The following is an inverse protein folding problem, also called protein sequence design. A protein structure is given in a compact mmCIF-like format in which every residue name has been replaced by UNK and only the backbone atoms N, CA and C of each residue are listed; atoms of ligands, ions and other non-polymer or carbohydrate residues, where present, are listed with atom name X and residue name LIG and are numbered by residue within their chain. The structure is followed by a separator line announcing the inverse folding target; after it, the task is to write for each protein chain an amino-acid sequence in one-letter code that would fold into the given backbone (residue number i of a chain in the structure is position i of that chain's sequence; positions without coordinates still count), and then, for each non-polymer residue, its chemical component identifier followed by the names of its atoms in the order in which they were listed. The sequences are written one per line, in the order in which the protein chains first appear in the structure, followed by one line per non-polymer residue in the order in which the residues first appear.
data_IF_593749625221
#
_entry.id   IF_593749625221
#
_cell.length_a   1.000
_cell.length_b   1.000
_cell.length_c   1.000
_cell.angle_alpha   90.00
_cell.angle_beta   90.00
_cell.angle_gamma   90.00
#
_symmetry.space_group_name_H-M   'P 1'
#
loop_
_entity.id
_entity.type
_entity.pdbx_description
1 polymer ?
#
# COMPACT_ATOMS: atom_id res chain seq x y z
N UNK A 1 -0.22 0.02 16.25
CA UNK A 1 0.57 -1.14 15.07
C UNK A 1 0.67 -2.65 16.16
N UNK A 2 0.61 -3.25 15.76
CA UNK A 2 0.82 -4.99 16.64
C UNK A 2 1.84 -5.84 15.31
N UNK A 3 2.75 -6.75 15.90
CA UNK A 3 3.49 -7.50 15.45
C UNK A 3 3.21 -8.73 15.89
N UNK A 4 2.82 -10.00 15.44
CA UNK A 4 2.94 -11.20 16.21
C UNK A 4 4.36 -12.36 15.62
N UNK A 5 4.37 -12.69 16.23
CA UNK A 5 5.34 -14.17 15.67
C UNK A 5 4.85 -14.70 14.50
N UNK A 6 3.73 -15.19 14.57
CA UNK A 6 3.74 -16.01 12.90
C UNK A 6 3.44 -14.55 11.71
N UNK A 7 4.13 -13.53 12.04
CA UNK A 7 4.33 -12.92 10.80
C UNK A 7 3.18 -12.06 10.29
N UNK A 8 2.27 -12.02 11.29
CA UNK A 8 0.95 -11.42 11.30
C UNK A 8 0.94 -10.18 12.20
N UNK A 9 0.73 -8.87 11.04
CA UNK A 9 0.71 -7.48 11.35
C UNK A 9 -0.59 -6.44 11.43
N UNK A 10 -0.67 -5.95 12.14
CA UNK A 10 -1.94 -4.96 12.29
C UNK A 10 -1.88 -3.68 12.95
N UNK A 11 -2.60 -2.88 11.95
CA UNK A 11 -2.61 -1.54 12.18
C UNK A 11 -4.34 -1.00 12.43
N UNK A 12 -3.99 -0.11 13.18
CA UNK A 12 -5.40 0.64 13.33
C UNK A 12 -4.84 2.71 13.06
N UNK A 13 -6.03 2.91 12.18
CA UNK A 13 -5.74 4.11 12.57
C UNK A 13 -7.49 4.83 12.44
N UNK A 14 -7.34 6.28 13.06
CA UNK A 14 -8.07 6.96 12.47
C UNK A 14 -8.04 7.91 11.50
N UNK A 15 -9.14 7.41 10.65
CA UNK A 15 -9.17 7.70 9.24
C UNK A 15 -9.69 9.36 9.22
N UNK A 16 -11.05 9.72 9.54
CA UNK A 16 -11.63 11.41 9.81
C UNK A 16 -12.27 10.90 11.33
N UNK A 17 -12.30 12.43 11.94
CA UNK A 17 -12.99 12.93 13.19
C UNK A 17 -13.86 13.82 12.70
N UNK A 18 -15.31 13.22 12.65
CA UNK A 18 -16.20 14.20 12.27
C UNK A 18 -16.56 15.79 13.34
N UNK A 19 -16.96 14.59 14.37
CA UNK A 19 -16.80 15.44 15.73
C UNK A 19 -15.69 14.85 17.01
N UNK A 20 -14.71 15.29 17.63
CA UNK A 20 -13.90 14.93 18.50
C UNK A 20 -14.82 14.75 19.65
N UNK A 21 -15.87 15.18 20.34
CA UNK A 21 -16.41 14.86 21.32
C UNK A 21 -17.24 13.58 21.51
N UNK A 22 -17.26 12.93 20.41
CA UNK A 22 -18.15 11.77 19.79
C UNK A 22 -17.84 10.99 18.64
N UNK A 23 -16.62 10.17 19.64
CA UNK A 23 -16.34 8.89 19.15
C UNK A 23 -16.80 8.01 17.98
N UNK A 24 -18.15 7.89 18.62
CA UNK A 24 -18.87 6.77 17.30
C UNK A 24 -18.84 7.50 16.25
N UNK A 25 -18.61 8.77 15.98
CA UNK A 25 -18.57 9.41 14.23
C UNK A 25 -17.56 9.56 14.02
N UNK A 26 -16.15 8.31 14.14
CA UNK A 26 -14.99 8.71 14.01
C UNK A 26 -14.59 7.46 13.16
N UNK A 27 -14.60 7.77 11.62
CA UNK A 27 -14.10 6.26 11.09
C UNK A 27 -12.38 6.22 11.06
N UNK A 28 -12.48 4.59 11.29
CA UNK A 28 -11.12 4.09 11.04
C UNK A 28 -11.22 3.34 9.86
N UNK A 29 -9.48 3.05 9.83
CA UNK A 29 -8.85 2.04 9.07
C UNK A 29 -8.23 1.63 9.80
N UNK A 30 -8.59 -0.22 10.10
CA UNK A 30 -8.21 -1.27 10.12
C UNK A 30 -7.17 -1.98 8.80
N UNK A 31 -6.06 -2.56 9.12
CA UNK A 31 -5.12 -2.70 8.17
C UNK A 31 -3.95 -4.09 9.17
N UNK A 32 -4.85 -4.95 8.55
CA UNK A 32 -3.94 -6.29 8.49
C UNK A 32 -3.45 -7.11 7.68
N UNK A 33 -2.75 -7.73 8.07
CA UNK A 33 -1.80 -7.92 6.77
C UNK A 33 -0.95 -9.41 7.53
N UNK A 34 -1.12 -10.49 6.39
CA UNK A 34 -0.18 -11.60 6.95
C UNK A 34 0.27 -12.47 5.93
N UNK A 35 1.07 -12.84 6.30
CA UNK A 35 2.45 -13.94 4.59
C UNK A 35 1.28 -14.49 3.87
N UNK A 36 1.42 -15.11 2.62
CA UNK A 36 0.16 -15.56 1.63
C UNK A 36 0.63 -16.94 1.71
N UNK A 37 0.14 -17.53 2.32
CA UNK A 37 0.26 -19.24 2.13
C UNK A 37 -0.15 -20.00 0.91
N UNK A 38 0.73 -20.24 -0.10
CA UNK A 38 0.67 -20.28 -1.35
C UNK A 38 -0.19 -21.66 -1.22
N UNK A 39 -0.22 -22.81 -0.66
CA UNK A 39 -0.85 -23.67 -0.42
C UNK A 39 -2.20 -23.46 0.34
N UNK A 40 -2.68 -22.69 0.80
CA UNK A 40 -4.01 -22.45 1.40
C UNK A 40 -4.56 -21.42 1.26
N UNK A 41 -4.16 -20.41 0.81
CA UNK A 41 -4.06 -19.20 -0.17
C UNK A 41 -4.04 -19.28 -1.79
N UNK A 42 -4.22 -19.81 -2.34
CA UNK A 42 -3.92 -20.70 -3.93
C UNK A 42 -4.91 -19.21 -4.55
N UNK A 43 -5.29 -19.58 -6.02
CA UNK A 43 -5.83 -18.80 -6.59
C UNK A 43 -7.02 -18.24 -6.23
N UNK A 44 -7.74 -18.29 -4.67
CA UNK A 44 -8.75 -18.26 -4.20
C UNK A 44 -8.99 -16.48 -4.56
N UNK A 45 -10.13 -15.96 -5.11
CA UNK A 45 -10.66 -14.96 -4.89
C UNK A 45 -11.60 -15.32 -3.47
N UNK A 46 -11.01 -14.55 -2.39
CA UNK A 46 -12.17 -14.42 -1.48
C UNK A 46 -13.67 -13.71 -1.75
N UNK A 47 -15.26 -14.64 -1.35
CA UNK A 47 -15.93 -13.99 -1.26
C UNK A 47 -15.56 -12.43 -0.26
N UNK A 48 -16.96 -11.60 -0.41
CA UNK A 48 -16.11 -10.27 0.56
C UNK A 48 -15.96 -10.66 1.86
N UNK A 49 -17.62 -11.54 2.51
CA UNK A 49 -17.96 -12.31 3.77
C UNK A 49 -16.66 -13.50 4.09
N UNK A 50 -15.98 -14.39 3.07
CA UNK A 50 -14.97 -14.77 3.60
C UNK A 50 -13.79 -14.40 3.97
N UNK A 51 -13.42 -12.82 2.94
CA UNK A 51 -12.02 -12.29 3.39
C UNK A 51 -12.36 -11.70 4.85
N UNK A 52 -13.67 -11.39 5.16
CA UNK A 52 -13.40 -10.89 6.79
C UNK A 52 -13.75 -12.02 7.82
N UNK A 53 -14.68 -13.06 7.50
CA UNK A 53 -14.26 -13.67 8.26
C UNK A 53 -12.70 -14.18 8.38
N UNK A 54 -11.70 -14.66 7.56
CA UNK A 54 -10.65 -14.58 7.71
C UNK A 54 -9.76 -13.53 8.42
N UNK A 55 -10.66 -12.30 8.35
CA UNK A 55 -9.71 -11.12 9.03
C UNK A 55 -9.95 -11.45 10.27
N UNK A 56 -10.88 -11.29 11.30
CA UNK A 56 -11.73 -12.15 11.92
C UNK A 56 -11.04 -12.74 13.22
N UNK A 57 -11.08 -14.03 12.21
CA UNK A 57 -10.31 -15.17 12.74
C UNK A 57 -8.57 -14.90 13.05
N UNK A 58 -7.99 -13.91 11.78
CA UNK A 58 -6.27 -14.15 12.01
C UNK A 58 -6.11 -12.85 12.84
N UNK A 59 -6.83 -12.23 12.82
CA UNK A 59 -6.41 -10.97 14.19
C UNK A 59 -6.89 -11.35 15.70
N UNK A 60 -7.72 -12.40 15.81
CA UNK A 60 -8.48 -12.73 17.14
C UNK A 60 -7.13 -13.06 17.70
N UNK A 61 -6.06 -13.72 17.52
CA UNK A 61 -4.57 -13.63 18.62
C UNK A 61 -3.79 -12.42 19.27
N UNK A 62 -4.49 -11.13 18.41
CA UNK A 62 -3.88 -10.29 19.17
C UNK A 62 -4.49 -9.95 20.80
N UNK A 63 -4.11 -9.30 21.23
CA UNK A 63 -4.54 -8.33 22.45
C UNK A 63 -5.74 -6.53 22.08
N UNK A 64 -6.40 -6.37 22.78
CA UNK A 64 -6.78 -5.51 23.03
C UNK A 64 -5.97 -4.12 22.64
N UNK A 65 -5.93 -3.02 21.52
CA UNK A 65 -7.05 -3.15 21.53
C UNK A 65 -7.56 -3.33 19.68
N UNK A 66 -6.42 -4.27 18.99
CA UNK A 66 -6.63 -4.86 17.92
C UNK A 66 -7.53 -5.67 17.62
N UNK A 67 -7.57 -6.81 18.54
CA UNK A 67 -8.40 -7.60 18.73
C UNK A 67 -10.18 -7.73 18.40
N UNK A 68 -10.71 -6.77 19.76
CA UNK A 68 -11.59 -5.82 19.38
C UNK A 68 -11.91 -5.64 18.76
N UNK A 69 -11.33 -4.63 17.84
CA UNK A 69 -11.50 -3.50 16.54
C UNK A 69 -11.54 -3.84 15.24
N UNK A 70 -11.29 -5.53 15.05
CA UNK A 70 -11.57 -6.38 13.90
C UNK A 70 -12.47 -7.21 14.13
N UNK A 71 -13.03 -7.59 15.45
CA UNK A 71 -14.28 -8.42 16.17
C UNK A 71 -14.95 -7.61 15.43
N UNK A 72 -15.23 -6.19 15.93
CA UNK A 72 -16.16 -5.27 16.15
C UNK A 72 -16.86 -5.23 14.78
N UNK A 73 -15.98 -5.27 13.48
CA UNK A 73 -16.25 -5.22 12.21
C UNK A 73 -17.67 -5.29 12.07
N UNK A 74 -18.84 -4.61 11.71
CA UNK A 74 -19.96 -5.57 11.09
C UNK A 74 -19.46 -6.60 9.76
N UNK A 75 -20.87 -7.65 10.33
CA UNK A 75 -21.14 -8.31 8.91
C UNK A 75 -21.43 -7.45 7.35
N UNK A 76 -20.76 -7.84 6.39
CA UNK A 76 -21.42 -7.60 5.10
C UNK A 76 -20.41 -6.28 5.04
N UNK A 77 -19.39 -5.48 5.88
CA UNK A 77 -18.47 -4.44 5.32
C UNK A 77 -17.30 -5.03 4.88
N UNK A 78 -18.01 -4.08 3.49
CA UNK A 78 -16.15 -4.51 2.07
C UNK A 78 -15.17 -4.72 2.50
N UNK A 79 -14.61 -5.45 1.68
CA UNK A 79 -13.20 -5.50 2.29
C UNK A 79 -12.63 -5.64 1.61
N UNK A 80 -11.01 -4.39 1.41
CA UNK A 80 -10.29 -4.09 0.21
C UNK A 80 -9.34 -4.93 0.35
N UNK A 81 -9.11 -6.43 -0.35
CA UNK A 81 -8.19 -6.92 -0.18
C UNK A 81 -6.87 -6.35 -1.52
N UNK A 82 -5.98 -6.20 -1.03
CA UNK A 82 -4.35 -5.52 -1.47
C UNK A 82 -3.60 -6.58 -1.71
N UNK A 83 -3.00 -7.08 -2.78
CA UNK A 83 -1.85 -7.52 -3.25
C UNK A 83 -0.89 -7.00 -3.14
N UNK A 84 0.08 -7.09 -2.15
CA UNK A 84 1.47 -6.11 -2.01
C UNK A 84 2.28 -6.94 -2.66
N UNK A 85 2.78 -6.68 -3.58
CA UNK A 85 3.82 -7.21 -4.36
C UNK A 85 5.01 -6.36 -3.92
N UNK A 86 6.15 -7.02 -3.71
CA UNK A 86 7.57 -6.31 -3.65
C UNK A 86 8.60 -6.83 -4.75
N UNK A 87 9.10 -6.28 -5.22
CA UNK A 87 10.15 -6.22 -6.17
C UNK A 87 11.61 -5.38 -6.08
N UNK A 88 12.47 -5.99 -6.28
CA UNK A 88 13.80 -4.74 -6.56
C UNK A 88 13.84 -4.30 -7.97
N UNK A 89 13.90 -3.49 -8.23
CA UNK A 89 13.85 -2.40 -9.40
C UNK A 89 15.78 -3.12 -10.20
N UNK A 90 15.06 -3.52 -11.26
CA UNK A 90 16.00 -3.84 -12.38
C UNK A 90 16.50 -2.61 -13.24
N UNK A 91 17.72 -2.32 -14.08
CA UNK A 91 17.53 -1.43 -14.80
C UNK A 91 16.92 -1.27 -15.90
N UNK A 92 16.07 -0.31 -16.67
CA UNK A 92 15.37 -0.52 -17.67
C UNK A 92 15.83 0.51 -18.62
N UNK A 93 15.26 0.54 -19.98
CA UNK A 93 15.69 1.18 -20.96
C UNK A 93 14.62 2.33 -20.89
N UNK A 94 14.64 3.64 -20.87
CA UNK A 94 14.10 5.25 -21.01
C UNK A 94 14.29 5.62 -21.88
N UNK A 95 14.46 5.11 -23.52
CA UNK A 95 14.74 5.74 -24.92
C UNK A 95 14.79 6.93 -24.40
N UNK A 96 16.25 7.21 -24.26
CA UNK A 96 17.35 8.32 -24.25
C UNK A 96 15.94 10.03 -23.40
N UNK A 97 15.99 9.15 -22.41
CA UNK A 97 15.01 10.11 -21.19
C UNK A 97 13.99 10.15 -21.79
N UNK A 98 12.92 9.82 -22.39
CA UNK A 98 11.74 10.07 -23.15
C UNK A 98 10.86 9.23 -22.30
N UNK A 99 11.25 8.17 -21.26
CA UNK A 99 10.43 7.34 -20.46
C UNK A 99 11.84 7.33 -19.28
N UNK A 100 10.49 7.21 -18.29
CA UNK A 100 10.91 6.88 -17.04
C UNK A 100 9.89 5.76 -16.08
N UNK A 101 10.49 5.00 -14.75
CA UNK A 101 9.23 4.96 -13.64
C UNK A 101 9.23 5.35 -12.72
N UNK A 102 8.19 5.50 -12.07
CA UNK A 102 8.37 6.05 -10.25
C UNK A 102 7.77 5.35 -9.68
N UNK A 103 7.47 5.67 -8.32
CA UNK A 103 7.16 5.09 -7.52
C UNK A 103 6.80 3.39 -7.36
N UNK A 104 5.48 2.64 -7.00
CA UNK A 104 5.03 1.88 -7.21
C UNK A 104 5.53 1.06 -8.54
N UNK A 105 5.41 1.59 -9.56
CA UNK A 105 6.12 0.71 -10.74
C UNK A 105 7.46 0.91 -11.48
N UNK A 106 8.39 1.53 -10.36
CA UNK A 106 9.69 1.09 -10.18
C UNK A 106 10.16 -0.01 -9.30
N UNK A 107 9.81 0.71 -8.20
CA UNK A 107 10.12 0.09 -6.51
C UNK A 107 8.92 0.10 -5.57
N UNK A 108 8.13 -0.94 -6.09
CA UNK A 108 7.19 -0.94 -4.87
C UNK A 108 7.88 -1.68 -3.41
N UNK A 109 7.27 -1.18 -1.94
CA UNK A 109 7.53 -1.07 -1.13
C UNK A 109 6.21 -1.27 -0.51
N UNK A 110 6.19 -1.85 1.19
CA UNK A 110 5.25 -1.45 2.17
C UNK A 110 5.04 -0.29 2.47
N UNK A 111 5.81 1.14 2.17
CA UNK A 111 5.71 2.56 2.25
C UNK A 111 5.52 3.26 0.95
N UNK A 112 4.79 3.00 0.63
CA UNK A 112 4.55 3.40 -0.62
C UNK A 112 4.78 4.49 -1.07
N UNK A 113 3.56 5.75 -0.55
CA UNK A 113 3.86 7.04 -0.70
C UNK A 113 4.60 7.67 -0.21
N UNK A 114 5.97 7.71 0.83
CA UNK A 114 6.75 8.60 1.14
C UNK A 114 7.70 8.58 -0.33
N UNK A 115 7.61 7.55 -0.92
CA UNK A 115 8.95 6.86 -2.09
C UNK A 115 8.56 7.78 -2.99
N UNK A 116 7.33 7.05 -3.53
CA UNK A 116 6.10 7.95 -4.91
C UNK A 116 7.16 9.43 -4.79
N UNK A 117 6.72 10.53 -3.19
CA UNK A 117 6.87 11.86 -3.85
C UNK A 117 8.57 11.96 -3.59
N UNK A 118 9.39 11.25 -3.08
CA UNK A 118 10.86 11.28 -3.03
C UNK A 118 11.24 10.93 -4.64
N UNK A 119 10.93 10.46 -5.38
CA UNK A 119 11.02 10.29 -6.92
C UNK A 119 10.55 11.12 -7.63
N UNK A 120 9.28 11.82 -7.29
CA UNK A 120 8.48 13.50 -8.14
C UNK A 120 9.37 14.36 -8.00
N UNK A 121 10.11 14.40 -6.24
CA UNK A 121 10.78 15.73 -6.25
C UNK A 121 12.51 15.43 -6.73
N UNK A 122 13.07 14.02 -7.28
CA UNK A 122 13.95 14.11 -7.57
C UNK A 122 13.72 13.86 -9.04
N UNK A 123 13.04 13.14 -9.83
CA UNK A 123 12.27 13.58 -10.62
C UNK A 123 12.66 14.92 -11.82
N UNK A 124 11.67 15.94 -10.66
CA UNK A 124 11.21 17.61 -11.50
C UNK A 124 13.06 18.28 -11.18
N UNK A 125 14.06 17.67 -10.19
CA UNK A 125 15.14 18.51 -10.08
C UNK A 125 16.21 17.67 -11.04
N UNK A 126 15.93 16.83 -11.78
CA UNK A 126 16.49 16.45 -12.61
C UNK A 126 16.21 17.35 -14.34
N UNK A 127 15.02 17.38 -14.12
CA UNK A 127 14.63 18.13 -15.36
C UNK A 127 14.75 19.20 -15.51
N UNK A 128 14.95 20.16 -14.19
CA UNK A 128 14.90 21.63 -14.38
C UNK A 128 16.57 21.63 -14.49
N UNK A 129 17.48 20.75 -13.85
CA UNK A 129 18.84 20.31 -14.22
C UNK A 129 19.59 20.60 -15.68
N UNK A 130 18.42 19.89 -16.44
CA UNK A 130 18.88 19.64 -17.59
C UNK A 130 18.09 20.63 -18.12
N UNK A 131 17.16 21.23 -18.02
CA UNK A 131 16.86 22.83 -18.60
C UNK A 131 17.83 24.08 -18.48
N UNK A 132 18.62 23.69 -17.57
CA UNK A 132 18.94 24.63 -16.87
C UNK A 132 20.85 24.66 -17.51
N UNK A 133 21.04 23.50 -18.09
CA UNK A 133 22.75 22.99 -18.05
C UNK A 133 22.84 22.61 -19.70
N UNK A 134 23.94 22.56 -19.87
CA UNK A 134 24.61 22.11 -21.57
C UNK A 134 23.86 20.02 -21.66
N UNK A 135 23.31 19.64 -20.12
CA UNK A 135 22.68 18.42 -20.09
C UNK A 135 21.81 18.04 -20.64
N UNK A 136 22.23 16.70 -21.57
CA UNK A 136 20.98 16.32 -22.58
C UNK A 136 20.20 15.56 -21.22
N UNK A 137 18.99 15.71 -21.71
CA UNK A 137 17.56 14.85 -21.17
C UNK A 137 18.13 13.65 -21.36
N UNK A 138 18.52 12.97 -21.97
CA UNK A 138 19.08 11.32 -21.67
C UNK A 138 19.70 11.39 -20.40
N UNK A 139 20.79 11.82 -20.23
CA UNK A 139 21.71 11.93 -18.97
C UNK A 139 20.94 12.35 -18.03
N UNK A 140 20.11 12.97 -18.09
CA UNK A 140 19.59 13.66 -16.69
C UNK A 140 18.62 12.56 -16.31
N UNK A 141 17.93 12.06 -16.68
CA UNK A 141 16.99 10.58 -16.93
C UNK A 141 17.63 9.49 -16.56
N UNK A 142 18.51 9.26 -17.47
CA UNK A 142 19.47 8.18 -16.92
C UNK A 142 20.21 8.27 -15.34
N UNK A 143 20.63 9.61 -15.02
CA UNK A 143 20.91 9.73 -13.30
C UNK A 143 20.02 9.15 -12.26
N UNK A 144 18.85 9.71 -13.08
CA UNK A 144 17.62 9.43 -12.07
C UNK A 144 17.27 8.12 -11.95
N UNK A 145 17.41 7.45 -13.07
CA UNK A 145 16.81 6.21 -13.06
C UNK A 145 18.23 5.26 -12.22
N UNK A 146 19.28 5.94 -12.78
CA UNK A 146 20.15 5.09 -11.53
C UNK A 146 19.77 5.35 -9.74
N UNK A 147 19.69 6.52 -9.30
CA UNK A 147 19.27 6.83 -8.30
C UNK A 147 18.00 5.69 -7.52
N UNK A 148 16.94 5.65 -8.90
CA UNK A 148 15.80 4.35 -8.09
C UNK A 148 16.09 3.83 -7.97
N UNK A 149 17.34 2.83 -8.71
CA UNK A 149 17.62 1.51 -8.86
C UNK A 149 18.68 1.48 -7.84
N UNK A 150 19.36 2.05 -7.36
CA UNK A 150 19.94 1.85 -5.99
C UNK A 150 19.19 1.98 -4.94
N UNK A 151 18.54 3.02 -4.58
CA UNK A 151 17.71 3.37 -3.52
C UNK A 151 16.39 2.78 -3.22
N UNK A 152 15.71 2.47 -4.30
CA UNK A 152 14.60 1.38 -4.09
C UNK A 152 15.21 -0.58 -3.76
N UNK A 153 16.06 -0.53 -4.40
CA UNK A 153 16.56 -1.63 -3.82
C UNK A 153 17.09 -1.58 -2.41
N UNK A 154 17.43 -0.96 -2.15
CA UNK A 154 18.04 -0.76 -0.77
C UNK A 154 16.67 -0.85 0.60
N UNK A 155 15.61 -0.02 -0.39
CA UNK A 155 14.62 -0.03 0.83
C UNK A 155 13.54 -1.60 0.36
N UNK A 156 13.58 -2.45 -1.10
CA UNK A 156 13.34 -2.91 -0.90
C UNK A 156 13.66 -4.67 0.03
N UNK A 157 14.89 -4.22 0.22
CA UNK A 157 15.62 -5.22 0.90
C UNK A 157 15.09 -5.15 2.31
N UNK A 158 15.31 -3.80 2.73
CA UNK A 158 14.97 -3.66 4.64
C UNK A 158 13.28 -4.10 4.51
N UNK A 159 12.57 -4.13 3.84
CA UNK A 159 10.90 -4.76 3.21
C UNK A 159 11.40 -6.10 3.94
N UNK A 160 11.96 -6.80 2.86
CA UNK A 160 12.55 -8.41 3.06
C UNK A 160 12.94 -8.41 4.46
N UNK A 161 14.35 -8.07 4.35
CA UNK A 161 14.38 -8.02 5.85
C UNK A 161 13.69 -8.09 7.16
N UNK A 162 12.45 -7.02 7.41
CA UNK A 162 11.47 -6.96 8.32
C UNK A 162 10.32 -7.74 8.02
N UNK A 163 10.33 -8.51 6.88
CA UNK A 163 8.95 -9.51 6.49
C UNK A 163 9.50 -10.89 6.59
N UNK A 164 10.92 -10.94 7.26
CA UNK A 164 11.31 -12.02 7.43
C UNK A 164 11.08 -13.13 6.78
N UNK A 165 11.14 -13.21 5.47
CA UNK A 165 11.20 -13.66 4.42
C UNK A 165 12.31 -13.31 3.28
N UNK A 166 12.93 -14.68 3.09
CA UNK A 166 14.28 -14.20 2.00
C UNK A 166 13.44 -14.83 0.39
N UNK A 167 12.48 -14.25 0.25
CA UNK A 167 11.85 -14.32 -0.71
C UNK A 167 11.92 -12.88 -1.55
N UNK A 168 12.94 -13.34 -2.87
CA UNK A 168 12.67 -11.80 -3.75
C UNK A 168 11.02 -11.33 -4.36
N UNK A 169 10.22 -11.96 -4.08
CA UNK A 169 9.01 -11.92 -4.58
C UNK A 169 7.56 -12.77 -3.25
N UNK A 170 7.66 -11.55 -2.27
CA UNK A 170 6.21 -11.87 -1.21
C UNK A 170 5.19 -11.06 -1.77
N UNK A 171 3.72 -12.28 -1.44
CA UNK A 171 2.55 -11.59 -1.90
C UNK A 171 1.85 -11.67 0.16
N UNK A 172 1.66 -9.92 0.26
CA UNK A 172 1.15 -9.65 1.45
C UNK A 172 -0.18 -9.36 0.88
N UNK A 173 -1.17 -10.01 1.91
CA UNK A 173 -2.60 -9.31 1.77
C UNK A 173 -2.68 -7.56 2.53
N UNK A 174 -2.86 -6.85 2.15
CA UNK A 174 -3.12 -5.79 3.26
C UNK A 174 -4.32 -5.25 2.73
N UNK A 175 -5.46 -5.26 3.85
CA UNK A 175 -6.61 -5.47 4.22
C UNK A 175 -7.00 -4.05 4.51
N UNK A 176 -7.53 -3.18 4.09
CA UNK A 176 -8.21 -1.77 3.81
C UNK A 176 -9.76 -1.91 4.61
N UNK A 177 -10.17 -1.98 5.86
CA UNK A 177 -11.43 -1.68 6.01
C UNK A 177 -11.56 -0.30 6.49
N UNK A 178 -12.64 0.38 5.66
CA UNK A 178 -13.37 1.54 6.41
C UNK A 178 -14.57 0.97 6.89
N UNK A 179 -14.37 1.21 8.05
CA UNK A 179 -15.58 1.22 9.19
C UNK A 179 -16.05 2.21 9.56
N UNK A 180 -17.29 2.73 8.20
CA UNK A 180 -18.22 3.76 8.57
C UNK A 180 -18.92 3.77 10.07
N UNK A 181 -19.19 5.00 10.22
CA UNK A 181 -20.04 4.94 11.61
C UNK A 181 -21.18 4.12 11.71
N UNK A 182 -21.88 4.08 13.09
CA UNK A 182 -22.79 3.02 12.79
C UNK A 182 -24.30 3.54 12.31
N UNK A 183 -24.08 3.96 11.40
CA UNK A 183 -25.22 4.21 9.88
C UNK A 183 -24.84 3.80 8.98
N UNK A 184 -26.15 3.24 7.97
CA UNK A 184 -26.51 2.86 7.14
C UNK A 184 -25.97 3.43 5.47
N UNK A 185 -24.81 4.10 5.10
CA UNK A 185 -24.32 4.43 4.31
C UNK A 185 -23.00 4.18 3.86
N UNK A 186 -22.47 2.64 3.45
CA UNK A 186 -21.72 2.30 2.65
C UNK A 186 -21.51 2.72 1.22
N UNK A 187 -20.49 3.88 0.71
CA UNK A 187 -20.51 3.93 -0.76
C UNK A 187 -19.35 3.36 -0.85
N UNK A 188 -19.34 2.76 -2.45
CA UNK A 188 -18.46 2.10 -2.56
C UNK A 188 -17.04 2.65 -3.19
N UNK A 189 -16.10 2.43 -2.92
CA UNK A 189 -14.90 2.87 -3.27
C UNK A 189 -15.10 3.16 -5.12
N UNK A 190 -15.47 2.46 -5.62
CA UNK A 190 -15.58 1.94 -7.17
C UNK A 190 -15.83 3.45 -7.82
N UNK A 191 -16.87 4.26 -7.23
CA UNK A 191 -17.53 5.85 -7.25
C UNK A 191 -16.70 6.67 -7.11
N UNK A 192 -15.45 6.58 -6.27
CA UNK A 192 -14.67 7.48 -5.47
C UNK A 192 -13.79 7.75 -6.93
N UNK A 193 -13.28 7.16 -7.40
CA UNK A 193 -11.73 6.87 -8.55
C UNK A 193 -12.57 7.38 -9.79
N UNK A 194 -13.94 7.08 -10.05
CA UNK A 194 -14.81 7.50 -11.02
C UNK A 194 -14.88 9.15 -11.36
N UNK A 195 -15.09 9.32 -10.05
CA UNK A 195 -15.37 11.20 -9.56
C UNK A 195 -13.61 12.04 -9.59
N UNK A 196 -12.78 11.15 -9.07
CA UNK A 196 -11.49 12.06 -9.20
C UNK A 196 -11.07 11.88 -10.85
N UNK A 197 -11.66 10.87 -12.06
CA UNK A 197 -11.17 11.06 -13.00
C UNK A 197 -11.94 11.31 -14.07
N UNK A 198 -13.37 11.41 -13.78
CA UNK A 198 -14.12 11.86 -14.89
C UNK A 198 -14.74 12.95 -14.47
N UNK A 199 -14.05 14.42 -14.56
CA UNK A 199 -14.37 15.74 -14.43
C UNK A 199 -15.77 16.16 -15.12
N UNK A 200 -16.77 16.35 -14.54
CA UNK A 200 -18.26 16.56 -15.27
C UNK A 200 -17.39 17.16 -16.50
N UNK A 201 -18.53 16.74 -17.73
CA UNK A 201 -18.62 16.95 -18.65
C UNK A 201 -19.93 17.93 -19.12
#
# INVERSE_FOLDING_TARGET
MAVHPEGIWSWISILDVEDPSKPETWTFQLMPSWPRDAKHDGQTRFSNDALLAAVKSKTSIFADPIKSANEWVPEGTYVHMNRVSYWRPIPWGNRKGSVTLAGDAAHPTAFRLNYAVADATRYIGALEAANTSDSSLDKAVSSYDKDIIARGGDEVRVSEDQHGDGVSVGESYEIALEVPPSHDDVVPYDSLIESAWLGSS
#
